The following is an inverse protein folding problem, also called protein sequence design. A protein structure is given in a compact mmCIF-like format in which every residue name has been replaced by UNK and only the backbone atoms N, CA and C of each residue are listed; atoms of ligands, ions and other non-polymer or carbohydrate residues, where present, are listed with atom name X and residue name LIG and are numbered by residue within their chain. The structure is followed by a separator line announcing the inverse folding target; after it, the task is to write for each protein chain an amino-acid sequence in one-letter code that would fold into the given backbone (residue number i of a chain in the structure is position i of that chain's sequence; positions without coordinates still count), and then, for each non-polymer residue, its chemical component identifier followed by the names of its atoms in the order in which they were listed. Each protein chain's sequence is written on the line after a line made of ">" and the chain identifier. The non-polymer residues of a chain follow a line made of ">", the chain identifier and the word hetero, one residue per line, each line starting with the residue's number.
data_IF_641516941434
#
_entry.id   IF_641516941434
#
_cell.length_a   1.000
_cell.length_b   1.000
_cell.length_c   1.000
_cell.angle_alpha   90.00
_cell.angle_beta   90.00
_cell.angle_gamma   90.00
#
_symmetry.space_group_name_H-M   'P 1'
#
loop_
_entity.id
_entity.type
_entity.pdbx_description
1 polymer ?
#
# COMPACT_ATOMS: atom_id res chain seq x y z
N UNK A 1 5.85 -11.10 -12.65
CA UNK A 1 4.80 -10.02 -12.65
C UNK A 1 4.92 -9.42 -11.14
N UNK A 2 4.86 -8.31 -11.27
CA UNK A 2 4.70 -7.44 -9.71
C UNK A 2 6.06 -8.15 -8.95
N UNK A 3 7.36 -8.51 -9.07
CA UNK A 3 8.08 -8.77 -8.26
C UNK A 3 9.03 -8.04 -7.28
N UNK A 4 8.74 -6.84 -7.43
CA UNK A 4 9.25 -5.54 -6.46
C UNK A 4 8.27 -5.75 -5.18
N UNK A 5 6.93 -5.65 -5.63
CA UNK A 5 5.74 -5.91 -4.85
C UNK A 5 5.45 -6.86 -3.77
N UNK A 6 5.68 -7.63 -4.51
CA UNK A 6 5.31 -9.31 -3.86
C UNK A 6 6.66 -9.56 -2.86
N UNK A 7 8.01 -8.80 -2.84
CA UNK A 7 8.85 -8.77 -1.78
C UNK A 7 8.50 -7.74 -0.92
N UNK A 8 7.98 -6.42 -1.13
CA UNK A 8 7.83 -5.99 -0.02
C UNK A 8 6.69 -6.18 0.58
N UNK A 9 5.71 -6.86 0.27
CA UNK A 9 4.57 -7.21 1.14
C UNK A 9 5.24 -8.55 1.99
N UNK A 10 6.26 -9.42 1.31
CA UNK A 10 6.70 -10.51 2.70
C UNK A 10 7.34 -9.73 3.54
N UNK A 11 8.34 -8.26 3.10
CA UNK A 11 9.44 -7.78 4.02
C UNK A 11 8.44 -7.38 5.19
N UNK A 12 6.89 -6.78 4.97
CA UNK A 12 5.81 -6.55 5.71
C UNK A 12 5.31 -7.29 6.56
N UNK A 13 5.21 -8.61 6.65
CA UNK A 13 4.79 -9.64 7.08
C UNK A 13 3.39 -9.92 6.66
N UNK A 14 2.87 -9.27 5.37
CA UNK A 14 1.54 -9.29 4.73
C UNK A 14 1.54 -10.38 3.55
N UNK A 15 0.47 -11.15 3.75
CA UNK A 15 0.17 -12.47 3.16
C UNK A 15 -0.26 -12.32 1.58
N UNK A 16 -0.18 -13.04 0.75
CA UNK A 16 -0.72 -12.98 -0.69
C UNK A 16 -1.54 -13.86 -0.99
N UNK A 17 -2.09 -14.02 -2.12
CA UNK A 17 -2.24 -15.11 -3.05
C UNK A 17 -2.53 -14.49 -4.47
N UNK A 18 -2.40 -15.64 -5.35
CA UNK A 18 -2.15 -15.00 -6.96
C UNK A 18 -3.37 -15.87 -7.37
N UNK A 19 -4.02 -15.11 -8.27
CA UNK A 19 -5.48 -15.81 -8.62
C UNK A 19 -5.25 -15.11 -10.51
N UNK A 20 -5.16 -15.99 -11.48
CA UNK A 20 -4.84 -15.87 -13.10
C UNK A 20 -6.43 -16.00 -13.39
N UNK A 21 -7.12 -14.74 -13.93
CA UNK A 21 -8.32 -14.38 -15.02
C UNK A 21 -7.92 -14.24 -16.20
N UNK A 22 -8.59 -15.39 -17.05
CA UNK A 22 -8.49 -15.52 -18.60
C UNK A 22 -10.00 -14.75 -18.97
N UNK A 23 -9.89 -13.57 -19.07
CA UNK A 23 -12.07 -13.18 -19.48
C UNK A 23 -11.66 -13.58 -20.85
N UNK A 24 -13.00 -14.05 -20.75
CA UNK A 24 -13.04 -14.61 -22.51
C UNK A 24 -13.45 -13.60 -23.42
N UNK A 25 -13.94 -12.24 -23.08
CA UNK A 25 -14.58 -10.82 -23.86
C UNK A 25 -13.57 -9.98 -23.98
N UNK A 26 -11.96 -10.24 -23.69
CA UNK A 26 -10.98 -8.76 -23.57
C UNK A 26 -10.14 -9.34 -24.14
N UNK A 27 -9.44 -8.73 -24.26
CA UNK A 27 -7.62 -9.35 -25.31
C UNK A 27 -6.99 -9.44 -23.76
N UNK A 28 -6.57 -8.35 -23.12
CA UNK A 28 -6.06 -7.93 -22.04
C UNK A 28 -6.20 -9.60 -20.87
N UNK A 29 -4.90 -9.55 -20.70
CA UNK A 29 -5.11 -10.64 -19.71
C UNK A 29 -5.14 -9.93 -17.79
N UNK A 30 -5.81 -10.82 -17.25
CA UNK A 30 -5.89 -10.27 -15.99
C UNK A 30 -5.20 -10.90 -14.57
N UNK A 31 -3.99 -10.28 -14.06
CA UNK A 31 -3.54 -10.99 -12.73
C UNK A 31 -3.94 -9.90 -11.97
N UNK A 32 -4.54 -11.05 -10.89
CA UNK A 32 -5.27 -10.56 -9.40
C UNK A 32 -4.16 -10.47 -8.26
N UNK A 33 -3.69 -10.18 -7.95
CA UNK A 33 -2.92 -10.62 -6.47
C UNK A 33 -3.81 -10.28 -5.25
N UNK A 34 -4.20 -10.85 -4.37
CA UNK A 34 -4.87 -10.56 -3.02
C UNK A 34 -3.78 -10.40 -1.97
N UNK A 35 -4.28 -9.57 -1.05
CA UNK A 35 -3.25 -9.39 0.08
C UNK A 35 -4.10 -9.12 1.21
N UNK A 36 -3.60 -9.46 2.57
CA UNK A 36 -3.73 -9.13 3.53
C UNK A 36 -2.95 -9.27 4.97
N UNK A 37 -3.19 -8.70 6.37
CA UNK A 37 -2.36 -9.28 7.44
C UNK A 37 -2.45 -10.66 7.83
N UNK A 38 -3.75 -11.06 7.61
CA UNK A 38 -4.35 -12.34 7.99
C UNK A 38 -4.52 -13.43 6.57
N UNK A 39 -3.68 -14.73 6.48
CA UNK A 39 -3.61 -15.17 5.30
C UNK A 39 -5.05 -15.72 5.06
N UNK A 40 -5.68 -15.69 5.67
CA UNK A 40 -7.07 -16.15 5.73
C UNK A 40 -8.18 -15.26 5.28
N UNK A 41 -7.83 -14.12 5.42
CA UNK A 41 -8.28 -12.46 4.92
C UNK A 41 -7.87 -11.71 4.19
N UNK A 42 -7.94 -11.93 2.82
CA UNK A 42 -7.10 -11.55 1.85
C UNK A 42 -8.26 -10.01 1.18
N UNK A 43 -8.22 -9.04 1.59
CA UNK A 43 -9.50 -8.41 1.41
C UNK A 43 -8.97 -6.91 0.48
N UNK A 44 -7.20 -7.14 0.10
CA UNK A 44 -6.99 -6.19 -0.30
C UNK A 44 -6.80 -6.96 -1.83
N UNK A 45 -6.59 -5.89 -3.13
CA UNK A 45 -5.88 -6.39 -4.04
C UNK A 45 -5.24 -5.66 -5.12
N UNK A 46 -4.43 -6.32 -5.58
CA UNK A 46 -4.03 -5.29 -7.22
C UNK A 46 -4.58 -6.70 -8.00
N UNK A 47 -4.84 -5.68 -9.32
CA UNK A 47 -5.39 -6.13 -10.55
C UNK A 47 -4.21 -5.39 -11.69
N UNK A 48 -3.23 -6.93 -12.49
CA UNK A 48 -3.03 -6.05 -13.40
C UNK A 48 -3.29 -6.52 -14.54
N UNK A 49 -3.84 -5.80 -15.64
CA UNK A 49 -4.14 -6.10 -16.60
C UNK A 49 -2.46 -5.79 -17.60
N UNK A 50 -2.85 -6.73 -18.19
CA UNK A 50 -1.22 -6.83 -18.90
C UNK A 50 -1.23 -7.67 -20.61
N UNK A 51 -0.49 -7.02 -21.58
CA UNK A 51 -0.51 -7.68 -23.08
C UNK A 51 1.11 -8.39 -23.03
N UNK A 52 0.91 -8.78 -24.17
CA UNK A 52 2.44 -10.05 -24.73
C UNK A 52 2.41 -8.55 -26.06
N UNK A 53 4.33 -8.43 -25.71
CA UNK A 53 4.63 -8.19 -26.69
C UNK A 53 4.89 -8.94 -28.29
N UNK A 54 5.04 -8.99 -29.08
CA UNK A 54 5.39 -9.38 -30.34
C UNK A 54 6.58 -10.40 -30.10
N UNK A 55 7.22 -10.27 -29.36
CA UNK A 55 8.61 -11.07 -28.56
C UNK A 55 7.95 -12.06 -27.63
N UNK A 56 6.82 -12.35 -27.17
CA UNK A 56 6.16 -12.57 -25.79
C UNK A 56 6.11 -12.01 -24.45
N UNK A 57 7.18 -11.33 -24.44
CA UNK A 57 7.70 -10.63 -22.96
C UNK A 57 6.47 -9.85 -22.79
N UNK A 58 5.94 -9.98 -21.60
CA UNK A 58 4.63 -9.68 -20.66
C UNK A 58 5.06 -7.85 -20.83
N UNK A 59 4.26 -7.24 -21.68
CA UNK A 59 4.24 -5.67 -21.23
C UNK A 59 2.66 -5.82 -20.01
N UNK A 60 3.02 -4.56 -18.71
CA UNK A 60 2.16 -3.96 -17.90
C UNK A 60 1.35 -3.29 -18.26
N UNK A 61 0.20 -3.08 -18.90
CA UNK A 61 -0.80 -1.80 -19.22
C UNK A 61 -1.01 -0.64 -18.26
N UNK A 62 -1.39 -1.36 -17.36
CA UNK A 62 -2.34 -1.02 -15.82
C UNK A 62 -2.30 -1.66 -14.82
N UNK A 63 -2.11 -1.17 -13.77
CA UNK A 63 -2.07 -1.60 -12.26
C UNK A 63 -3.39 -1.26 -11.64
N UNK A 64 -4.32 -1.46 -10.98
CA UNK A 64 -5.43 -0.60 -10.16
C UNK A 64 -5.35 -1.56 -8.94
N UNK A 65 -5.38 -0.52 -7.78
CA UNK A 65 -5.22 -1.05 -6.55
C UNK A 65 -6.79 -0.88 -5.92
N UNK A 66 -7.00 -2.03 -5.05
CA UNK A 66 -8.45 -1.47 -4.49
C UNK A 66 -7.90 -2.10 -3.21
N UNK A 67 -7.97 -0.92 -2.13
CA UNK A 67 -7.75 -1.51 -0.45
C UNK A 67 -9.17 -1.89 0.20
N UNK A 68 -9.27 -2.36 0.75
CA UNK A 68 -10.88 -2.22 1.90
C UNK A 68 -11.16 -1.33 2.22
N UNK A 69 -12.06 -1.18 1.84
CA UNK A 69 -12.60 0.33 2.52
C UNK A 69 -12.86 1.50 1.54
N UNK A 70 -12.07 1.36 0.74
CA UNK A 70 -11.62 2.14 -0.60
C UNK A 70 -12.95 2.21 -1.18
N UNK A 71 -13.30 3.76 -1.61
CA UNK A 71 -14.76 4.07 -2.67
C UNK A 71 -14.19 4.07 -3.93
N UNK A 72 -13.09 4.54 -4.34
CA UNK A 72 -12.31 4.75 -5.71
C UNK A 72 -11.16 4.01 -5.79
N UNK A 73 -10.87 2.38 -6.84
CA UNK A 73 -9.40 2.37 -6.79
C UNK A 73 -8.57 3.33 -7.37
N UNK A 74 -7.11 3.04 -6.99
CA UNK A 74 -6.00 3.59 -7.66
C UNK A 74 -5.07 3.03 -8.65
N UNK A 75 -4.89 3.59 -9.98
CA UNK A 75 -4.28 3.03 -11.31
C UNK A 75 -3.06 3.22 -11.18
N UNK A 76 -2.61 3.09 -11.56
CA UNK A 76 -0.98 3.06 -11.73
C UNK A 76 -0.28 2.70 -13.08
N UNK A 77 0.86 3.24 -13.75
CA UNK A 77 1.39 2.83 -15.14
C UNK A 77 2.08 1.56 -14.64
N UNK A 78 3.01 1.54 -13.61
CA UNK A 78 3.85 0.81 -13.61
C UNK A 78 4.10 -0.05 -11.99
N UNK A 79 5.03 -1.12 -12.14
CA UNK A 79 5.23 -1.13 -10.52
C UNK A 79 6.24 -0.46 -9.52
N UNK A 80 6.42 0.70 -9.80
CA UNK A 80 7.59 1.47 -9.09
C UNK A 80 6.83 2.72 -8.64
N UNK A 81 5.50 3.01 -9.12
CA UNK A 81 4.41 4.48 -8.64
C UNK A 81 3.82 2.92 -7.78
N UNK A 82 3.24 2.17 -7.85
CA UNK A 82 2.47 1.53 -6.64
C UNK A 82 3.48 1.34 -5.70
N UNK A 83 4.87 1.33 -5.57
CA UNK A 83 5.53 0.59 -4.91
C UNK A 83 5.55 1.69 -3.78
N UNK A 84 5.50 3.04 -4.86
CA UNK A 84 5.67 4.50 -3.82
C UNK A 84 4.42 4.68 -3.02
N UNK A 85 3.43 4.72 -3.65
CA UNK A 85 2.45 4.38 -2.67
C UNK A 85 1.89 3.79 -2.14
N UNK A 86 1.68 2.59 -1.91
CA UNK A 86 2.17 1.37 -1.00
C UNK A 86 2.99 1.81 0.11
N UNK A 87 4.20 1.90 0.00
CA UNK A 87 5.09 2.77 1.11
C UNK A 87 4.27 3.96 1.71
N UNK A 88 3.72 5.02 1.18
CA UNK A 88 3.44 6.33 1.44
C UNK A 88 2.21 5.38 2.46
N UNK A 89 0.96 4.83 1.92
CA UNK A 89 -0.32 3.83 2.46
C UNK A 89 0.01 2.77 3.48
N UNK A 90 0.85 2.77 3.88
CA UNK A 90 0.79 1.26 4.65
C UNK A 90 -0.15 0.88 6.08
N UNK A 91 0.25 2.43 6.28
CA UNK A 91 -0.97 2.25 7.79
C UNK A 91 -2.94 2.32 7.44
N UNK A 92 -2.89 2.12 5.63
CA UNK A 92 -4.43 1.28 5.44
C UNK A 92 -4.49 0.14 5.47
N UNK A 93 -3.49 -0.90 5.47
CA UNK A 93 -3.62 -2.47 4.95
C UNK A 93 -2.75 -3.19 6.19
N UNK A 94 -1.76 -2.53 6.90
CA UNK A 94 -0.87 -2.80 7.59
C UNK A 94 -1.03 -2.11 9.13
N UNK A 95 -1.19 -2.74 9.98
CA UNK A 95 -1.57 -2.39 11.67
C UNK A 95 -0.68 -2.41 12.28
N UNK A 96 0.82 -3.10 11.82
CA UNK A 96 1.51 -2.58 12.57
C UNK A 96 2.05 -1.05 12.14
N UNK A 97 2.19 -0.83 10.61
CA UNK A 97 2.46 0.60 10.09
C UNK A 97 1.20 1.82 10.79
N UNK A 98 0.11 1.29 10.86
CA UNK A 98 -1.17 1.85 11.82
C UNK A 98 -0.78 2.47 13.01
N UNK A 99 -0.12 1.46 13.88
CA UNK A 99 0.43 1.70 15.65
C UNK A 99 1.75 2.74 15.47
N UNK A 100 2.38 2.48 14.78
CA UNK A 100 3.59 3.18 14.63
C UNK A 100 3.47 4.89 14.00
N UNK A 101 2.57 4.87 13.39
CA UNK A 101 2.03 6.06 12.94
C UNK A 101 1.15 6.75 14.15
N UNK A 102 0.33 6.32 14.46
CA UNK A 102 -0.21 6.65 16.40
C UNK A 102 0.67 6.84 17.24
N UNK A 103 1.53 6.40 17.68
CA UNK A 103 2.94 6.62 18.47
C UNK A 103 4.01 7.85 17.91
N UNK A 104 3.93 7.89 17.00
CA UNK A 104 4.45 9.12 16.11
C UNK A 104 3.74 10.75 16.79
N UNK A 105 2.40 10.20 16.17
CA UNK A 105 1.36 11.69 16.71
C UNK A 105 1.52 11.48 18.32
N UNK A 106 1.24 10.90 18.86
CA UNK A 106 1.35 11.09 20.09
C UNK A 106 2.77 11.51 20.75
N UNK A 107 3.95 11.04 20.43
CA UNK A 107 5.19 12.16 20.32
C UNK A 107 4.90 13.43 20.14
N UNK A 108 4.86 13.67 18.92
CA UNK A 108 4.80 14.64 18.24
C UNK A 108 3.43 15.83 19.18
N UNK A 109 2.45 15.49 19.40
CA UNK A 109 1.66 16.06 20.55
C UNK A 109 2.59 16.57 21.64
N UNK A 110 2.73 15.20 22.49
CA UNK A 110 3.60 15.40 23.53
C UNK A 110 4.93 16.78 23.50
N UNK A 111 5.69 16.44 22.55
CA UNK A 111 6.90 17.42 22.37
C UNK A 111 6.30 18.87 22.26
N UNK A 112 4.97 18.83 21.56
CA UNK A 112 4.87 20.56 21.12
C UNK A 112 3.75 20.93 22.66
N UNK A 113 3.19 20.22 23.48
CA UNK A 113 2.79 20.15 25.06
C UNK A 113 4.44 20.61 25.69
N UNK A 114 5.25 20.10 26.23
CA UNK A 114 6.28 20.34 26.64
C UNK A 114 7.01 21.96 26.16
N UNK A 115 7.10 22.20 24.75
CA UNK A 115 7.94 23.23 24.49
C UNK A 115 6.70 24.82 24.82
N UNK A 116 5.35 23.98 24.96
CA UNK A 116 4.61 25.43 24.88
C UNK A 116 4.63 25.78 26.59
N UNK A 117 4.62 24.29 27.35
CA UNK A 117 4.79 24.40 29.07
C UNK A 117 6.95 25.07 29.07
N UNK A 118 7.53 25.02 28.22
CA UNK A 118 9.09 25.60 28.93
C UNK A 118 9.22 26.74 28.33
N UNK A 119 7.94 27.33 27.38
CA UNK A 119 7.83 28.79 26.79
C UNK A 119 7.33 29.58 27.63
N UNK A 120 6.38 29.27 28.88
CA UNK A 120 5.13 29.77 29.59
C UNK A 120 6.08 30.01 30.94
N UNK A 121 7.06 29.27 31.45
CA UNK A 121 7.73 29.19 32.56
C UNK A 121 9.00 29.88 32.11
N UNK A 122 9.51 30.06 31.18
CA UNK A 122 10.58 30.77 30.89
C UNK A 122 9.56 32.73 30.66
N UNK A 123 8.43 32.96 30.32
CA UNK A 123 7.64 33.95 30.17
C UNK A 123 7.33 34.28 31.95
N UNK A 124 7.20 33.37 32.66
CA UNK A 124 6.59 34.14 33.90
C UNK A 124 7.74 34.28 34.93
N UNK A 125 8.94 34.21 34.70
CA UNK A 125 10.20 34.86 35.25
C UNK A 125 11.04 35.76 35.09
N UNK A 126 10.15 36.54 34.19
CA UNK A 126 10.73 37.64 33.35
C UNK A 126 9.95 38.83 33.63
#
# INVERSE_FOLDING_TARGET
>A
MLRKTKNFLKSQNIAYSKEHVNPLMVPEKVYVLKFGEDPNDLNNRFIVEHTYTWTGRIKITKITVRLHGQKKPHEFANETELLRYLKKKAYRYSGKAMREREERKKLKKMRRMEKKRLKEAKAAQK
#
